data_IF_720550192466
#
_entry.id   IF_720550192466
#
_cell.length_a   1.000
_cell.length_b   1.000
_cell.length_c   1.000
_cell.angle_alpha   90.00
_cell.angle_beta   90.00
_cell.angle_gamma   90.00
#
_symmetry.space_group_name_H-M   'P 1'
#
loop_
_entity.id
_entity.type
_entity.pdbx_description
1 polymer ?
#
# COMPACT_ATOMS: atom_id res chain seq x y z
N UNK A 1 -46.41 -63.34 77.07
CA UNK A 1 -46.04 -64.05 76.22
C UNK A 1 -46.31 -63.43 74.92
N UNK A 2 -45.20 -63.48 73.75
CA UNK A 2 -44.48 -62.77 73.76
C UNK A 2 -44.45 -62.34 71.33
N UNK A 3 -43.69 -61.39 71.88
CA UNK A 3 -42.73 -61.53 71.07
C UNK A 3 -42.99 -60.20 69.75
N UNK A 4 -42.25 -59.26 69.63
CA UNK A 4 -41.06 -59.28 69.30
C UNK A 4 -41.16 -59.18 67.53
N UNK A 5 -40.16 -58.26 67.41
CA UNK A 5 -39.14 -58.19 66.41
C UNK A 5 -39.58 -57.44 65.23
N UNK A 6 -38.89 -56.81 64.81
CA UNK A 6 -38.12 -56.63 64.48
C UNK A 6 -38.16 -56.50 62.69
N UNK A 7 -37.71 -55.88 62.29
CA UNK A 7 -36.15 -55.31 61.76
C UNK A 7 -36.56 -54.43 61.34
N UNK A 8 -35.21 -53.53 61.51
CA UNK A 8 -34.50 -52.53 60.52
C UNK A 8 -33.91 -53.01 59.91
N UNK A 9 -34.44 -52.93 58.47
CA UNK A 9 -34.20 -52.70 57.59
C UNK A 9 -33.10 -51.34 57.22
N UNK A 10 -32.02 -51.04 57.64
CA UNK A 10 -30.97 -50.00 56.84
C UNK A 10 -31.63 -50.08 55.33
N UNK A 11 -32.20 -49.32 54.71
CA UNK A 11 -32.08 -48.86 54.22
C UNK A 11 -31.64 -47.50 53.38
N UNK A 12 -30.11 -47.40 53.59
CA UNK A 12 -29.28 -46.71 53.06
C UNK A 12 -29.26 -46.73 51.95
N UNK A 13 -30.33 -46.38 50.87
CA UNK A 13 -30.65 -45.98 49.31
C UNK A 13 -29.59 -44.83 49.41
N UNK A 14 -28.22 -45.30 48.69
CA UNK A 14 -27.47 -44.39 48.61
C UNK A 14 -27.80 -43.12 47.54
N UNK A 15 -28.10 -42.30 48.10
CA UNK A 15 -27.96 -40.79 47.23
C UNK A 15 -27.08 -40.65 46.19
N UNK A 16 -27.30 -41.67 45.05
CA UNK A 16 -26.12 -41.20 43.74
C UNK A 16 -26.52 -39.87 43.43
N UNK A 17 -25.51 -39.14 43.92
CA UNK A 17 -25.40 -37.76 43.38
C UNK A 17 -25.32 -38.13 41.97
N UNK A 18 -26.68 -37.39 41.86
CA UNK A 18 -26.99 -36.76 39.72
C UNK A 18 -25.82 -35.90 39.61
N UNK A 19 -24.69 -36.37 39.51
CA UNK A 19 -23.70 -35.68 38.55
C UNK A 19 -24.52 -34.62 37.67
N UNK A 20 -24.50 -33.81 37.77
CA UNK A 20 -25.04 -32.97 36.98
C UNK A 20 -24.08 -32.37 36.18
N UNK A 21 -24.27 -33.47 35.33
CA UNK A 21 -23.49 -33.12 33.43
C UNK A 21 -23.72 -31.91 33.57
N UNK A 22 -22.56 -30.83 33.60
CA UNK A 22 -22.47 -29.36 32.96
C UNK A 22 -22.42 -29.94 31.49
N UNK A 23 -23.65 -29.98 30.47
CA UNK A 23 -23.00 -30.18 29.04
C UNK A 23 -22.20 -29.13 29.10
N UNK A 24 -20.92 -28.76 28.66
CA UNK A 24 -20.25 -27.98 28.29
C UNK A 24 -20.95 -28.08 26.60
N UNK A 25 -21.70 -26.61 26.72
CA UNK A 25 -22.04 -26.19 25.77
C UNK A 25 -21.07 -25.53 24.38
N UNK A 26 -19.76 -26.31 24.34
CA UNK A 26 -18.91 -26.12 23.05
C UNK A 26 -20.22 -24.91 22.24
N UNK A 27 -20.07 -24.04 22.79
CA UNK A 27 -20.04 -23.31 21.43
C UNK A 27 -19.63 -23.34 20.40
N UNK A 28 -20.11 -24.29 19.78
CA UNK A 28 -19.15 -24.25 17.96
C UNK A 28 -19.53 -22.68 17.52
N UNK A 29 -18.52 -22.49 17.55
CA UNK A 29 -18.18 -20.83 16.67
C UNK A 29 -18.23 -21.10 14.95
N UNK A 30 -19.47 -20.80 14.87
CA UNK A 30 -19.72 -20.81 13.58
C UNK A 30 -19.18 -20.43 12.48
N UNK A 31 -18.03 -21.14 11.97
CA UNK A 31 -16.97 -20.90 11.04
C UNK A 31 -17.14 -20.02 10.22
N UNK A 32 -18.51 -20.28 9.35
CA UNK A 32 -19.04 -19.70 8.62
C UNK A 32 -19.00 -18.13 8.21
N UNK A 33 -19.52 -17.33 9.51
CA UNK A 33 -19.31 -15.72 9.19
C UNK A 33 -18.08 -15.41 9.02
N UNK A 34 -16.76 -16.42 9.65
CA UNK A 34 -15.46 -15.53 10.03
C UNK A 34 -15.18 -15.97 8.52
N UNK A 35 -15.02 -16.92 7.97
CA UNK A 35 -14.58 -17.57 6.71
C UNK A 35 -15.36 -16.13 5.71
N UNK A 36 -16.58 -15.90 5.69
CA UNK A 36 -16.81 -15.20 4.81
C UNK A 36 -16.73 -13.46 4.56
N UNK A 37 -16.24 -12.55 6.24
CA UNK A 37 -15.60 -11.82 6.03
C UNK A 37 -14.19 -11.50 5.45
N UNK A 38 -13.78 -13.06 5.87
CA UNK A 38 -12.16 -13.02 5.41
C UNK A 38 -11.57 -13.63 4.07
N UNK A 39 -12.98 -13.86 2.98
CA UNK A 39 -12.92 -13.57 2.21
C UNK A 39 -13.11 -12.78 1.53
N UNK A 40 -14.39 -12.03 2.11
CA UNK A 40 -14.04 -10.88 1.20
C UNK A 40 -13.16 -9.19 1.55
N UNK A 41 -12.71 -9.71 2.66
CA UNK A 41 -11.27 -9.09 2.47
C UNK A 41 -10.30 -9.33 1.75
N UNK A 42 -10.48 -10.75 1.32
CA UNK A 42 -9.11 -11.22 0.44
C UNK A 42 -9.87 -10.32 -0.76
N UNK A 43 -10.52 -10.29 -1.34
CA UNK A 43 -11.40 -10.10 -2.48
C UNK A 43 -10.87 -8.42 -2.63
N UNK A 44 -11.50 -7.49 -1.30
CA UNK A 44 -11.06 -5.98 -1.75
C UNK A 44 -9.55 -5.85 -2.25
N UNK A 45 -8.58 -6.46 -0.87
CA UNK A 45 -7.13 -6.83 -1.10
C UNK A 45 -6.57 -6.97 -2.24
N UNK A 46 -7.07 -8.13 -2.83
CA UNK A 46 -6.89 -8.09 -4.48
C UNK A 46 -7.33 -7.41 -5.43
N UNK A 47 -8.57 -6.84 -5.27
CA UNK A 47 -8.59 -5.65 -6.48
C UNK A 47 -7.99 -4.64 -6.19
N UNK A 48 -7.67 -3.76 -4.29
CA UNK A 48 -7.44 -2.84 -4.36
C UNK A 48 -5.26 -2.78 -4.81
N UNK A 49 -5.28 -3.81 -4.10
CA UNK A 49 -3.34 -3.87 -4.44
C UNK A 49 -2.66 -3.77 -5.57
N UNK A 50 -3.69 -3.49 -6.59
CA UNK A 50 -2.76 -3.18 -8.15
C UNK A 50 -3.57 -1.61 -7.91
N UNK A 51 -4.42 -1.37 -7.41
CA UNK A 51 -4.30 0.54 -7.37
C UNK A 51 -3.33 1.29 -6.62
N UNK A 52 -2.91 0.89 -5.20
CA UNK A 52 -1.68 1.09 -4.53
C UNK A 52 -0.78 1.10 -5.47
N UNK A 53 -0.05 0.40 -6.42
CA UNK A 53 1.00 0.03 -7.37
C UNK A 53 0.62 0.96 -8.54
N UNK A 54 0.05 1.81 -8.56
CA UNK A 54 0.15 2.93 -9.98
C UNK A 54 1.42 3.88 -9.80
N UNK A 55 2.54 4.24 -8.69
CA UNK A 55 3.87 4.62 -9.21
C UNK A 55 4.30 3.56 -10.44
N UNK A 56 4.41 4.57 -11.51
CA UNK A 56 5.48 4.20 -12.86
C UNK A 56 6.97 3.56 -12.56
N UNK A 57 7.28 2.25 -12.57
CA UNK A 57 8.19 2.00 -12.55
C UNK A 57 9.45 2.59 -13.35
N UNK A 58 9.88 3.41 -13.13
CA UNK A 58 11.36 3.96 -14.21
C UNK A 58 12.68 3.44 -13.28
N UNK A 59 13.10 2.83 -14.19
CA UNK A 59 14.38 2.32 -14.30
C UNK A 59 15.48 3.84 -14.69
N UNK A 60 16.08 3.88 -12.92
CA UNK A 60 17.04 5.55 -13.46
C UNK A 60 18.16 5.20 -13.94
N UNK A 61 18.69 5.44 -14.91
CA UNK A 61 20.48 5.52 -15.10
C UNK A 61 20.97 5.71 -13.90
N UNK A 62 22.13 4.97 -14.30
CA UNK A 62 23.33 4.95 -13.07
C UNK A 62 24.67 6.10 -12.90
N UNK A 63 24.40 6.76 -12.47
CA UNK A 63 25.55 7.43 -12.12
C UNK A 63 26.22 7.30 -10.94
N UNK A 64 27.64 7.61 -10.96
CA UNK A 64 28.86 7.60 -9.92
C UNK A 64 28.95 8.59 -8.74
N UNK A 65 27.97 9.84 -9.50
CA UNK A 65 27.80 10.42 -8.37
C UNK A 65 26.32 10.85 -8.02
N UNK A 66 25.63 10.41 -6.48
CA UNK A 66 24.26 10.44 -6.26
C UNK A 66 23.90 11.82 -5.35
N UNK A 67 23.88 12.80 -5.39
CA UNK A 67 23.77 13.56 -4.11
C UNK A 67 22.44 12.94 -2.98
N UNK A 68 22.33 12.87 -1.74
CA UNK A 68 21.24 12.51 -0.97
C UNK A 68 20.31 13.78 -1.10
N UNK A 69 18.62 13.62 -1.70
CA UNK A 69 17.99 14.61 -1.76
C UNK A 69 17.17 14.26 -0.70
N UNK A 70 17.43 15.24 0.43
CA UNK A 70 15.93 15.21 1.27
C UNK A 70 15.33 15.98 0.93
N UNK A 71 13.72 16.01 1.78
CA UNK A 71 12.63 15.72 1.72
C UNK A 71 11.70 17.16 1.28
N UNK A 72 11.10 17.82 0.72
CA UNK A 72 10.08 18.87 0.89
C UNK A 72 10.53 19.09 -1.04
N UNK A 73 10.88 18.63 -1.94
CA UNK A 73 11.11 19.07 -3.73
C UNK A 73 10.11 17.94 -4.60
N UNK A 74 9.96 18.70 -5.56
CA UNK A 74 9.27 18.07 -6.61
C UNK A 74 10.02 17.19 -7.14
N UNK A 75 9.52 15.99 -7.18
CA UNK A 75 10.06 14.87 -8.21
C UNK A 75 8.79 14.62 -9.75
N UNK A 76 9.59 14.69 -10.79
CA UNK A 76 8.89 14.30 -11.77
C UNK A 76 9.51 13.24 -12.75
N UNK A 77 8.94 12.35 -12.75
CA UNK A 77 9.44 10.81 -13.35
C UNK A 77 8.90 10.44 -14.75
N UNK A 78 9.63 10.08 -15.39
CA UNK A 78 9.14 10.55 -16.89
C UNK A 78 9.66 8.67 -17.16
N UNK A 79 8.62 7.94 -17.38
CA UNK A 79 8.76 6.63 -17.65
C UNK A 79 8.62 6.06 -18.85
N UNK A 80 9.42 4.96 -19.47
CA UNK A 80 9.19 4.53 -21.05
C UNK A 80 8.34 4.97 -21.67
N UNK A 81 6.99 4.76 -21.22
CA UNK A 81 5.46 5.05 -21.68
C UNK A 81 5.15 6.04 -22.35
N UNK A 82 6.08 7.30 -21.32
CA UNK A 82 6.01 8.27 -22.22
C UNK A 82 5.75 8.20 -23.93
N UNK A 83 6.86 7.95 -24.53
CA UNK A 83 6.66 7.40 -26.03
C UNK A 83 5.19 7.11 -26.39
N UNK A 84 4.17 6.41 -25.51
CA UNK A 84 3.38 6.28 -26.40
C UNK A 84 1.99 6.80 -25.35
N UNK A 85 2.12 6.87 -24.30
CA UNK A 85 1.06 7.40 -23.09
C UNK A 85 1.26 9.25 -23.39
N UNK A 86 2.37 9.59 -23.53
CA UNK A 86 2.49 11.20 -23.67
C UNK A 86 2.10 11.23 -21.88
N UNK A 87 2.60 10.96 -20.86
CA UNK A 87 2.44 11.04 -19.26
C UNK A 87 3.47 11.12 -18.68
N UNK A 88 3.69 11.60 -17.64
CA UNK A 88 4.65 12.28 -16.99
C UNK A 88 4.22 11.87 -15.64
N UNK A 89 4.94 11.54 -14.57
CA UNK A 89 3.79 11.84 -12.94
C UNK A 89 4.91 12.52 -12.40
N UNK A 90 4.06 13.57 -11.23
CA UNK A 90 4.78 14.53 -10.48
C UNK A 90 4.17 13.99 -9.31
N UNK A 91 5.95 13.51 -8.22
CA UNK A 91 5.47 12.94 -7.15
C UNK A 91 4.46 11.63 -7.40
N UNK A 92 3.20 11.72 -7.08
CA UNK A 92 2.46 10.80 -7.01
C UNK A 92 1.05 10.88 -7.78
N UNK A 93 1.25 11.38 -8.89
CA UNK A 93 0.01 12.06 -10.13
C UNK A 93 0.28 11.99 -10.82
N UNK A 94 -0.28 11.18 -11.68
CA UNK A 94 -0.22 10.92 -13.49
C UNK A 94 -0.64 12.55 -13.98
N UNK A 95 0.31 12.88 -15.00
CA UNK A 95 -0.05 14.09 -15.13
C UNK A 95 0.22 13.99 -17.18
N UNK A 96 -1.07 14.40 -18.50
CA UNK A 96 -0.41 14.28 -19.11
C UNK A 96 0.40 15.60 -19.50
N UNK A 97 1.29 15.53 -21.02
CA UNK A 97 1.99 16.27 -20.96
C UNK A 97 2.25 17.84 -21.68
N UNK A 98 0.98 17.87 -22.28
CA UNK A 98 -0.12 18.94 -22.96
C UNK A 98 -0.50 19.89 -21.43
N UNK A 99 -0.34 19.35 -20.36
CA UNK A 99 -1.16 20.11 -18.98
C UNK A 99 0.06 20.35 -17.71
N UNK A 100 0.97 19.69 -18.03
CA UNK A 100 2.55 19.65 -17.39
C UNK A 100 2.63 20.98 -17.09
N UNK A 101 2.95 21.93 -18.26
CA UNK A 101 3.49 23.66 -18.14
C UNK A 101 2.60 24.09 -17.11
N UNK A 102 1.16 23.98 -17.37
CA UNK A 102 0.08 25.07 -16.38
C UNK A 102 -0.15 24.26 -14.65
N UNK A 103 0.30 22.67 -15.02
CA UNK A 103 0.54 22.63 -13.40
C UNK A 103 2.22 22.87 -12.86
N UNK A 104 2.61 22.71 -13.52
CA UNK A 104 4.20 23.09 -12.71
C UNK A 104 4.08 24.85 -12.66
N UNK A 105 3.42 25.39 -13.49
CA UNK A 105 3.04 27.19 -13.03
C UNK A 105 2.56 26.99 -11.56
N UNK A 106 1.18 26.53 -11.28
CA UNK A 106 0.60 26.71 -10.66
C UNK A 106 1.31 26.20 -9.27
N UNK A 107 2.07 24.82 -9.56
CA UNK A 107 2.59 24.14 -7.97
C UNK A 107 4.21 25.17 -7.70
N UNK A 108 4.31 26.02 -8.67
CA UNK A 108 5.67 26.69 -8.30
C UNK A 108 5.64 27.73 -8.34
N UNK A 109 4.16 28.11 -7.79
CA UNK A 109 3.88 29.93 -7.57
C UNK A 109 3.81 29.89 -5.77
N UNK A 110 3.83 29.01 -5.37
CA UNK A 110 3.54 29.23 -3.99
C UNK A 110 4.86 28.97 -3.33
N UNK A 111 6.30 28.28 -3.69
CA UNK A 111 7.42 27.53 -3.96
C UNK A 111 8.51 28.60 -3.92
N UNK A 112 9.12 29.25 -2.67
CA UNK A 112 10.35 29.96 -3.52
C UNK A 112 11.41 29.44 -3.68
N UNK A 113 11.68 28.15 -3.75
CA UNK A 113 12.55 27.39 -4.18
C UNK A 113 12.35 26.53 -5.14
N UNK A 114 12.18 27.49 -6.56
CA UNK A 114 11.71 26.65 -7.97
C UNK A 114 12.18 25.67 -9.02
N UNK A 115 12.76 24.69 -7.96
CA UNK A 115 13.54 23.40 -8.55
C UNK A 115 12.65 22.50 -8.54
N UNK A 116 12.97 21.71 -9.27
CA UNK A 116 12.62 20.25 -9.72
C UNK A 116 13.28 19.18 -9.81
N UNK A 117 13.43 17.81 -9.58
CA UNK A 117 13.87 16.69 -9.91
C UNK A 117 13.26 15.63 -10.45
N UNK A 118 14.05 15.96 -11.93
CA UNK A 118 14.04 14.93 -13.10
C UNK A 118 14.44 13.46 -12.72
N UNK A 119 13.57 12.60 -12.83
CA UNK A 119 13.91 11.17 -13.22
C UNK A 119 13.25 10.38 -14.56
N UNK A 120 14.26 9.49 -15.38
CA UNK A 120 14.23 9.34 -16.54
C UNK A 120 14.11 8.23 -16.31
N UNK A 121 13.59 7.42 -17.02
CA UNK A 121 13.80 5.94 -17.54
C UNK A 121 15.58 5.87 -18.80
N UNK A 122 15.82 4.83 -17.92
CA UNK A 122 17.66 4.92 -18.79
C UNK A 122 17.87 4.91 -20.07
N UNK A 123 16.44 4.34 -20.70
CA UNK A 123 16.57 3.70 -22.16
C UNK A 123 15.54 4.76 -22.85
N UNK A 124 15.50 6.16 -22.43
CA UNK A 124 14.60 6.94 -22.36
C UNK A 124 16.06 8.02 -23.61
N UNK A 125 16.07 8.15 -24.43
CA UNK A 125 16.82 9.42 -25.08
C UNK A 125 16.83 10.71 -24.58
N UNK A 126 18.06 11.35 -24.64
CA UNK A 126 18.60 13.29 -24.51
C UNK A 126 17.20 13.59 -24.37
N UNK A 127 17.29 13.50 -26.20
CA UNK A 127 16.12 14.52 -26.56
C UNK A 127 14.97 14.38 -25.59
N UNK A 128 14.07 13.80 -25.29
CA UNK A 128 13.17 12.81 -24.84
C UNK A 128 12.92 14.08 -23.53
N UNK A 129 13.95 13.35 -22.62
CA UNK A 129 14.37 14.43 -21.76
C UNK A 129 14.34 15.78 -21.64
N UNK A 130 15.51 15.93 -22.56
CA UNK A 130 15.50 17.75 -22.90
C UNK A 130 13.76 18.50 -23.42
N UNK A 131 13.11 17.51 -24.07
CA UNK A 131 11.37 18.44 -24.11
C UNK A 131 10.74 18.18 -22.99
N UNK A 132 10.94 17.13 -22.12
CA UNK A 132 10.08 17.42 -20.84
C UNK A 132 10.78 18.82 -19.89
N UNK A 133 12.19 18.93 -20.04
CA UNK A 133 12.79 19.86 -19.47
C UNK A 133 12.34 21.34 -19.90
N UNK A 134 11.98 21.18 -21.16
CA UNK A 134 11.91 22.33 -22.02
C UNK A 134 10.64 22.96 -20.75
N UNK A 135 9.40 21.86 -21.00
CA UNK A 135 8.17 22.15 -21.05
C UNK A 135 7.99 22.31 -19.23
N UNK A 136 9.07 21.46 -18.16
CA UNK A 136 9.29 22.39 -16.83
C UNK A 136 9.74 24.20 -16.99
N UNK A 137 10.44 24.08 -17.41
CA UNK A 137 10.97 25.03 -17.48
C UNK A 137 10.08 26.28 -17.84
N UNK A 138 9.13 26.46 -18.72
CA UNK A 138 8.04 27.14 -19.22
C UNK A 138 7.03 26.69 -18.47
N UNK A 139 7.00 26.26 -17.52
CA UNK A 139 5.88 26.65 -16.25
C UNK A 139 6.80 26.78 -15.15
N UNK A 140 7.65 28.09 -15.48
CA UNK A 140 8.19 28.47 -14.27
C UNK A 140 9.39 27.76 -13.34
N UNK A 141 9.75 27.01 -13.45
CA UNK A 141 11.05 25.99 -13.12
C UNK A 141 12.41 26.40 -13.19
N UNK A 142 13.17 27.11 -12.45
CA UNK A 142 13.92 27.80 -12.58
C UNK A 142 15.38 26.65 -12.87
N UNK A 143 15.63 25.91 -11.72
CA UNK A 143 16.48 24.81 -11.60
C UNK A 143 15.88 23.48 -11.88
N UNK A 144 16.65 22.63 -12.95
CA UNK A 144 15.83 20.84 -12.91
C UNK A 144 17.24 20.15 -12.48
N UNK A 145 17.07 19.05 -11.70
CA UNK A 145 18.46 18.35 -11.11
C UNK A 145 17.98 17.44 -11.77
N UNK A 146 18.83 16.48 -12.45
CA UNK A 146 18.48 14.89 -12.75
C UNK A 146 18.70 13.85 -12.12
N UNK A 147 18.28 13.47 -11.55
CA UNK A 147 18.26 12.12 -10.73
C UNK A 147 18.63 11.03 -11.01
N UNK A 148 19.41 9.92 -10.38
CA UNK A 148 20.38 8.71 -11.50
C UNK A 148 20.41 8.11 -9.82
N UNK A 149 20.27 6.31 -9.95
CA UNK A 149 20.65 5.73 -9.28
C UNK A 149 22.08 5.55 -8.95
N UNK A 150 22.56 5.10 -7.57
CA UNK A 150 24.03 4.81 -7.88
C UNK A 150 24.48 3.52 -8.34
N UNK A 151 25.05 3.43 -8.52
CA UNK A 151 25.77 1.68 -8.85
C UNK A 151 25.75 1.31 -7.78
N UNK A 152 24.78 -0.11 -7.87
CA UNK A 152 24.64 -1.09 -7.02
C UNK A 152 23.28 -1.28 -6.20
N UNK A 153 22.71 -0.13 -6.23
CA UNK A 153 21.40 -0.20 -5.79
C UNK A 153 20.11 -0.77 -6.57
N UNK A 154 19.62 -1.83 -6.01
CA UNK A 154 19.00 -2.98 -7.14
C UNK A 154 17.02 -2.14 -6.31
#
# INVERSE_FOLDING_TARGET
>A
MPKVQQDAADNSAGRRGRGRRVASSLAEINVVPLVDVMLVLLIIFMVTAPMIQRGMDVNLPVTRRAEEITAERVFVSVPLSYRTDRVVQIDDRLVRIEILQEQMRQMMKDKPDRQVFLRGDGRLTVQELLDVMDLLKAGGVERVGIVTKLPGER
#
